data_IF_301724125341
#
_entry.id   IF_301724125341
#
_cell.length_a   1.000
_cell.length_b   1.000
_cell.length_c   1.000
_cell.angle_alpha   90.00
_cell.angle_beta   90.00
_cell.angle_gamma   90.00
#
_symmetry.space_group_name_H-M   'P 1'
#
loop_
_entity.id
_entity.type
_entity.pdbx_description
1 polymer ?
#
# COMPACT_ATOMS: atom_id res chain seq x y z
N UNK A 1 -21.32 11.54 -24.97
CA UNK A 1 -21.39 10.27 -24.44
C UNK A 1 -19.55 10.89 -23.41
N UNK A 2 -20.28 10.86 -22.01
CA UNK A 2 -19.16 11.38 -20.77
C UNK A 2 -18.60 10.40 -20.23
N UNK A 3 -16.95 10.38 -20.57
CA UNK A 3 -16.23 9.33 -20.67
C UNK A 3 -15.86 9.90 -18.95
N UNK A 4 -16.77 9.26 -18.19
CA UNK A 4 -16.20 8.63 -16.91
C UNK A 4 -15.04 8.35 -16.42
N UNK A 5 -13.42 8.58 -17.12
CA UNK A 5 -12.58 8.12 -16.50
C UNK A 5 -12.68 8.33 -14.88
N UNK A 6 -13.03 7.19 -14.32
CA UNK A 6 -13.11 6.48 -13.11
C UNK A 6 -11.06 6.42 -13.03
N UNK A 7 -10.22 7.62 -12.28
CA UNK A 7 -9.33 7.71 -12.38
C UNK A 7 -8.62 6.71 -11.26
N UNK A 8 -8.31 5.51 -11.92
CA UNK A 8 -7.70 4.17 -11.38
C UNK A 8 -6.31 4.83 -11.06
N UNK A 9 -6.47 5.15 -9.26
CA UNK A 9 -5.08 5.05 -8.84
C UNK A 9 -4.06 4.28 -9.69
N UNK A 10 -3.13 4.67 -9.18
CA UNK A 10 -1.34 3.62 -9.63
C UNK A 10 -1.54 2.59 -8.82
N UNK A 11 -1.34 1.63 -9.85
CA UNK A 11 -1.37 0.25 -8.84
C UNK A 11 0.49 0.04 -8.81
N UNK A 12 0.89 -0.18 -7.96
CA UNK A 12 2.74 -0.30 -8.10
C UNK A 12 2.66 -1.93 -7.15
N UNK A 13 3.64 -2.45 -7.51
CA UNK A 13 3.83 -3.64 -7.20
C UNK A 13 4.81 -3.13 -5.26
N UNK A 14 5.07 -4.51 -4.30
CA UNK A 14 5.40 -4.40 -3.53
C UNK A 14 6.70 -3.76 -3.86
N UNK A 15 7.75 -4.18 -4.21
CA UNK A 15 8.90 -3.40 -4.85
C UNK A 15 9.07 -1.99 -5.32
N UNK A 16 8.10 -1.57 -5.98
CA UNK A 16 7.38 -0.47 -6.29
C UNK A 16 7.46 0.53 -4.62
N UNK A 17 6.66 -0.02 -4.13
CA UNK A 17 6.28 0.42 -2.43
C UNK A 17 7.17 1.13 -1.67
N UNK A 18 7.69 -0.39 -1.62
CA UNK A 18 9.33 -0.21 -1.06
C UNK A 18 10.19 0.60 -1.25
N UNK A 19 10.16 0.57 -2.62
CA UNK A 19 11.43 1.64 -3.03
C UNK A 19 10.83 3.31 -2.94
N UNK A 20 9.66 3.85 -2.02
CA UNK A 20 8.93 4.63 -2.34
C UNK A 20 9.42 5.67 -1.08
N UNK A 21 9.70 6.68 -1.21
CA UNK A 21 10.09 7.57 -0.20
C UNK A 21 8.91 8.16 1.20
N UNK A 22 8.06 7.46 0.89
CA UNK A 22 6.75 7.86 1.65
C UNK A 22 6.54 7.23 2.90
N UNK A 23 7.92 6.06 3.13
CA UNK A 23 7.25 5.47 4.54
C UNK A 23 8.82 4.98 5.26
N UNK A 24 8.33 5.32 6.30
CA UNK A 24 9.20 5.05 7.71
C UNK A 24 9.64 3.62 7.35
N UNK A 25 11.11 3.28 7.84
CA UNK A 25 12.07 2.58 8.03
C UNK A 25 11.19 1.22 8.34
N UNK A 26 9.96 1.26 9.43
CA UNK A 26 9.00 0.72 10.17
C UNK A 26 8.26 0.30 9.24
N UNK A 27 7.85 1.05 8.90
CA UNK A 27 6.61 1.22 7.89
C UNK A 27 7.16 0.08 6.53
N UNK A 28 8.25 -0.13 6.59
CA UNK A 28 8.50 -0.59 5.30
C UNK A 28 8.58 -2.06 5.11
N UNK A 29 9.05 -2.24 6.56
CA UNK A 29 9.26 -3.75 7.32
C UNK A 29 8.22 -3.85 7.42
N UNK A 30 7.09 -3.58 7.79
CA UNK A 30 5.92 -3.85 8.24
C UNK A 30 4.92 -4.28 6.53
N UNK A 31 5.23 -3.63 5.46
CA UNK A 31 4.68 -3.45 4.23
C UNK A 31 5.12 -4.70 3.57
N UNK A 32 6.60 -4.67 3.46
CA UNK A 32 7.41 -6.01 3.09
C UNK A 32 6.92 -7.02 3.38
N UNK A 33 6.55 -7.34 4.93
CA UNK A 33 5.42 -8.86 5.42
C UNK A 33 4.30 -8.71 4.66
N UNK A 34 3.67 -7.57 4.93
CA UNK A 34 2.06 -7.54 4.67
C UNK A 34 1.98 -7.74 3.17
N UNK A 35 2.56 -6.91 2.49
CA UNK A 35 2.48 -7.30 0.66
C UNK A 35 2.72 -8.55 -0.22
N UNK A 36 2.38 -9.14 -0.46
CA UNK A 36 2.91 -10.39 -1.91
C UNK A 36 3.51 -9.33 -3.04
N UNK A 37 4.29 -9.94 -3.25
CA UNK A 37 5.21 -9.94 -4.66
C UNK A 37 4.40 -10.06 -5.98
N UNK A 38 3.30 -11.21 -6.02
CA UNK A 38 2.84 -11.41 -7.10
C UNK A 38 1.38 -10.72 -7.04
N UNK A 39 1.43 -9.31 -6.21
CA UNK A 39 0.34 -8.55 -6.04
C UNK A 39 0.23 -7.30 -6.09
N UNK A 40 -0.49 -6.05 -6.83
CA UNK A 40 -0.33 -5.00 -7.06
C UNK A 40 -1.12 -3.91 -6.47
N UNK A 41 -0.91 -2.88 -5.28
CA UNK A 41 -1.31 -2.34 -4.42
C UNK A 41 -1.78 -0.90 -5.29
N UNK A 42 -2.18 0.06 -4.57
CA UNK A 42 -2.49 1.62 -4.78
C UNK A 42 -1.34 1.61 -3.49
N UNK A 43 -1.08 3.43 -3.37
CA UNK A 43 -0.39 3.85 -2.16
C UNK A 43 -1.75 3.73 -0.87
N UNK A 44 -2.83 4.32 -1.42
CA UNK A 44 -4.21 4.05 0.11
C UNK A 44 -4.10 3.02 0.51
N UNK A 45 -4.29 1.54 -0.25
CA UNK A 45 -4.30 0.09 0.18
C UNK A 45 -3.08 0.03 0.89
N UNK A 46 -2.23 0.35 0.67
CA UNK A 46 -0.55 -0.38 1.48
C UNK A 46 -0.78 0.71 2.70
N UNK A 47 -1.53 1.64 2.41
CA UNK A 47 -1.55 2.81 4.04
C UNK A 47 -2.52 2.45 5.13
N UNK A 48 -3.81 1.55 4.35
CA UNK A 48 -4.29 1.02 4.82
C UNK A 48 -4.00 0.02 6.03
N UNK A 49 -3.94 -0.91 5.02
CA UNK A 49 -2.93 -2.65 5.66
C UNK A 49 -1.98 -2.04 6.80
N UNK A 50 -0.96 -0.72 6.16
CA UNK A 50 -0.55 -0.88 7.37
C UNK A 50 -1.17 -0.04 9.08
N UNK A 51 -2.07 0.46 8.54
CA UNK A 51 -2.86 0.97 9.79
C UNK A 51 -3.66 0.02 10.66
N UNK A 52 -4.24 -1.04 9.71
CA UNK A 52 -5.08 -2.21 10.26
C UNK A 52 -4.08 -2.94 11.02
N UNK A 53 -2.88 -3.41 10.46
CA UNK A 53 -1.57 -4.14 11.35
C UNK A 53 -1.27 -3.35 12.62
N UNK A 54 -1.07 -1.58 12.49
CA UNK A 54 -0.78 -1.24 13.77
C UNK A 54 -1.92 -0.54 14.63
N UNK A 55 -3.46 -1.20 14.15
CA UNK A 55 -3.99 -0.90 15.06
C UNK A 55 -4.76 -2.06 15.63
N UNK A 56 -4.45 -3.21 15.12
CA UNK A 56 -5.39 -4.84 15.90
C UNK A 56 -3.97 -5.51 16.85
N UNK A 57 -2.72 -4.15 17.11
CA UNK A 57 -2.54 -4.77 18.43
C UNK A 57 -3.30 -4.09 19.55
N UNK A 58 -4.22 -3.57 19.73
CA UNK A 58 -5.12 -3.13 20.46
C UNK A 58 -6.57 -3.48 20.62
N UNK A 59 -6.03 -4.87 21.60
CA UNK A 59 -7.57 -5.77 21.97
C UNK A 59 -6.86 -6.29 22.54
#
# INVERSE_FOLDING_TARGET
MTKTTAKEEPRFTKAQLLRGRGWSSREREQLAALLKDEESYTVQQAKRLNQTFTNRRVE
#
